data_IF_348155272607
#
_entry.id   IF_348155272607
#
_cell.length_a   1.000
_cell.length_b   1.000
_cell.length_c   1.000
_cell.angle_alpha   90.00
_cell.angle_beta   90.00
_cell.angle_gamma   90.00
#
_symmetry.space_group_name_H-M   'P 1'
#
loop_
_entity.id
_entity.type
_entity.pdbx_description
1 polymer ?
#
# COMPACT_ATOMS: atom_id res chain seq x y z
N UNK A 1 -13.59 13.36 25.73
CA UNK A 1 -14.92 12.56 25.06
C UNK A 1 -15.29 11.64 24.44
N UNK A 2 -15.59 12.61 22.99
CA UNK A 2 -16.28 11.40 22.13
C UNK A 2 -14.84 10.66 21.53
N UNK A 3 -13.98 11.09 21.28
CA UNK A 3 -12.69 9.94 20.87
C UNK A 3 -12.14 9.01 21.40
N UNK A 4 -12.37 9.03 22.85
CA UNK A 4 -12.05 7.87 23.58
C UNK A 4 -13.21 6.85 23.43
N UNK A 5 -14.05 6.90 22.83
CA UNK A 5 -15.05 5.91 22.93
C UNK A 5 -15.62 5.34 21.69
N UNK A 6 -15.10 6.70 19.92
CA UNK A 6 -14.41 5.80 19.41
C UNK A 6 -13.57 5.28 19.02
N UNK A 7 -12.67 5.31 19.69
CA UNK A 7 -11.56 4.36 19.64
C UNK A 7 -11.68 3.14 20.63
N UNK A 8 -12.82 3.16 21.54
CA UNK A 8 -12.93 2.07 22.38
C UNK A 8 -13.64 0.86 21.35
N UNK A 9 -14.79 1.98 20.16
CA UNK A 9 -15.28 0.92 19.66
C UNK A 9 -14.89 0.56 18.26
N UNK A 10 -13.86 1.46 18.17
CA UNK A 10 -13.31 0.63 16.80
C UNK A 10 -12.48 -0.89 17.51
N UNK A 11 -11.65 -0.36 18.76
CA UNK A 11 -11.10 -1.38 19.15
C UNK A 11 -11.97 -3.26 19.59
N UNK A 12 -13.59 -2.53 19.73
CA UNK A 12 -14.08 -3.70 19.94
C UNK A 12 -14.56 -4.29 18.43
N UNK A 13 -14.86 -3.85 17.52
CA UNK A 13 -14.91 -4.09 15.98
C UNK A 13 -13.83 -4.49 15.49
N UNK A 14 -12.45 -4.30 15.85
CA UNK A 14 -11.25 -5.23 15.42
C UNK A 14 -10.43 -6.05 16.36
N UNK A 15 -11.27 -6.75 17.52
CA UNK A 15 -10.97 -7.48 18.23
C UNK A 15 -10.74 -8.82 17.64
N UNK A 16 -11.60 -9.51 16.88
CA UNK A 16 -11.67 -10.65 16.36
C UNK A 16 -10.12 -10.83 15.34
N UNK A 17 -9.64 -9.32 14.78
CA UNK A 17 -8.84 -9.71 14.19
C UNK A 17 -7.57 -9.08 14.11
N UNK A 18 -7.19 -9.25 15.57
CA UNK A 18 -6.24 -9.11 16.39
C UNK A 18 -5.14 -9.94 15.93
N UNK A 19 -4.86 -10.73 15.52
CA UNK A 19 -3.68 -11.67 14.94
C UNK A 19 -3.18 -11.10 13.21
N UNK A 20 -4.47 -10.81 12.80
CA UNK A 20 -3.82 -9.39 11.84
C UNK A 20 -3.32 -8.32 11.90
N UNK A 21 -3.53 -7.75 12.56
CA UNK A 21 -3.44 -6.70 13.19
C UNK A 21 -1.39 -6.59 13.99
N UNK A 22 -1.69 -7.50 14.87
CA UNK A 22 -0.34 -7.85 14.79
C UNK A 22 0.70 -8.29 14.33
N UNK A 23 0.50 -8.88 12.91
CA UNK A 23 0.98 -9.57 11.54
C UNK A 23 1.63 -8.60 10.97
N UNK A 24 0.69 -7.38 10.92
CA UNK A 24 0.83 -6.02 10.17
C UNK A 24 1.78 -4.81 11.06
N UNK A 25 1.42 -5.38 11.71
CA UNK A 25 2.51 -4.37 13.07
C UNK A 25 4.00 -5.07 13.31
N UNK A 26 3.91 -6.19 13.01
CA UNK A 26 5.48 -6.52 13.03
C UNK A 26 6.15 -5.89 11.96
N UNK A 27 5.89 -4.95 11.00
CA UNK A 27 6.87 -3.73 10.15
C UNK A 27 6.78 -2.57 11.07
N UNK A 28 7.61 -2.46 11.48
CA UNK A 28 7.56 -1.17 12.21
C UNK A 28 7.22 0.05 12.17
N UNK A 29 7.44 0.43 11.06
CA UNK A 29 6.86 1.32 9.55
C UNK A 29 4.82 1.48 10.21
N UNK A 30 4.02 0.37 10.60
CA UNK A 30 3.10 0.73 10.11
C UNK A 30 2.20 0.56 11.87
N UNK A 31 1.72 1.68 11.99
CA UNK A 31 0.82 1.96 13.48
C UNK A 31 -0.02 1.20 13.27
N UNK A 32 -0.50 0.94 14.40
CA UNK A 32 -1.89 0.47 15.08
C UNK A 32 -3.11 1.06 14.45
N UNK A 33 -3.15 1.89 14.15
CA UNK A 33 -4.88 2.68 13.38
C UNK A 33 -4.47 2.66 11.72
N UNK A 34 -3.14 2.62 11.31
CA UNK A 34 -3.03 2.17 9.94
C UNK A 34 -3.19 0.61 9.95
N UNK A 35 -2.78 -0.16 10.68
CA UNK A 35 -3.32 -1.80 10.81
C UNK A 35 -5.20 -1.86 10.51
N UNK A 36 -5.61 -1.15 11.65
CA UNK A 36 -6.98 -1.28 12.07
C UNK A 36 -7.71 -0.56 10.58
N UNK A 37 -7.39 0.47 10.08
CA UNK A 37 -7.86 1.11 8.98
C UNK A 37 -7.60 -0.17 7.40
N UNK A 38 -6.26 -0.74 7.43
CA UNK A 38 -5.89 -1.32 6.24
C UNK A 38 -7.02 -2.35 6.46
N UNK A 39 -7.43 -3.46 7.77
CA UNK A 39 -8.19 -4.10 8.22
C UNK A 39 -9.81 -3.83 7.49
N UNK A 40 -10.38 -2.90 7.82
CA UNK A 40 -11.57 -1.96 7.54
C UNK A 40 -11.45 -1.71 6.08
N UNK A 41 -10.66 -1.44 5.03
CA UNK A 41 -11.20 -1.52 3.86
C UNK A 41 -10.70 -2.55 2.97
N UNK A 42 -9.86 -3.23 3.43
CA UNK A 42 -8.99 -4.81 2.61
C UNK A 42 -10.09 -5.64 2.97
N UNK A 43 -10.96 -5.81 4.02
CA UNK A 43 -11.42 -6.87 4.71
C UNK A 43 -10.13 -7.67 5.54
N UNK A 44 -10.84 -9.09 6.05
CA UNK A 44 -9.94 -10.21 6.71
C UNK A 44 -9.50 -10.80 5.91
N UNK A 45 -10.11 -11.48 4.74
CA UNK A 45 -10.36 -11.87 3.74
C UNK A 45 -10.14 -11.55 2.24
N UNK A 46 -8.26 -11.46 2.25
CA UNK A 46 -7.66 -11.37 0.74
C UNK A 46 -7.74 -12.31 -0.35
N UNK A 47 -8.68 -13.20 -0.36
CA UNK A 47 -8.48 -14.28 -0.97
C UNK A 47 -9.70 -13.86 -2.09
N UNK A 48 -10.44 -12.53 -2.40
CA UNK A 48 -11.18 -11.88 -3.60
C UNK A 48 -10.29 -11.22 -4.22
N UNK A 49 -9.24 -11.10 -3.74
CA UNK A 49 -7.85 -9.85 -4.89
C UNK A 49 -7.55 -11.08 -5.07
N UNK A 50 -7.83 -11.92 -6.36
CA UNK A 50 -7.12 -12.89 -7.03
C UNK A 50 -5.50 -12.40 -7.27
N UNK A 51 -5.15 -11.21 -7.26
CA UNK A 51 -3.44 -10.78 -7.00
C UNK A 51 -3.64 -9.60 -6.39
N UNK A 52 -2.18 -9.19 -5.79
CA UNK A 52 -1.93 -8.02 -5.26
C UNK A 52 -1.89 -6.71 -6.63
N UNK A 53 -1.34 -7.13 -7.87
CA UNK A 53 -1.54 -6.47 -8.67
C UNK A 53 -2.89 -6.05 -8.96
N UNK A 54 -4.38 -6.61 -8.63
CA UNK A 54 -5.59 -6.75 -8.84
C UNK A 54 -5.71 -5.80 -7.47
N UNK A 55 -5.47 -5.92 -6.50
CA UNK A 55 -5.51 -5.30 -5.41
C UNK A 55 -4.81 -3.87 -5.54
N UNK A 56 -4.10 -3.76 -6.07
CA UNK A 56 -3.47 -2.40 -6.32
C UNK A 56 -3.63 -1.35 -6.91
N UNK A 57 -4.29 -1.97 -8.22
CA UNK A 57 -5.45 -1.27 -9.80
C UNK A 57 -6.66 -1.13 -8.82
N UNK A 58 -7.38 -1.80 -7.72
CA UNK A 58 -8.93 -1.53 -7.23
C UNK A 58 -8.39 -0.88 -6.16
N UNK A 59 -7.26 -0.57 -5.18
CA UNK A 59 -7.09 0.82 -4.53
C UNK A 59 -6.22 1.68 -5.53
N UNK A 60 -6.21 1.88 -6.43
CA UNK A 60 -5.59 2.74 -7.28
C UNK A 60 -4.75 3.70 -6.98
N UNK A 61 -3.36 2.24 -6.53
CA UNK A 61 -1.97 2.75 -6.71
C UNK A 61 -0.90 2.59 -7.77
N UNK A 62 -1.85 1.84 -8.69
CA UNK A 62 -1.24 1.47 -9.76
C UNK A 62 -1.68 2.64 -10.93
N UNK A 63 -0.42 3.22 -11.56
CA UNK A 63 -0.80 3.91 -12.85
C UNK A 63 -2.19 3.29 -14.04
N UNK A 64 -2.75 4.07 -14.52
CA UNK A 64 -3.61 3.52 -15.34
C UNK A 64 -2.94 3.27 -16.20
N UNK A 65 -3.12 2.50 -16.87
CA UNK A 65 -2.39 1.30 -18.24
C UNK A 65 -3.90 1.47 -19.51
N UNK A 66 -3.63 2.78 -19.99
CA UNK A 66 -4.67 3.37 -20.96
C UNK A 66 -3.09 3.11 -22.09
N UNK A 67 -3.19 2.01 -22.81
CA UNK A 67 -2.58 1.82 -24.29
C UNK A 67 -3.10 1.70 -25.52
N UNK A 68 -2.77 2.41 -26.50
CA UNK A 68 -3.51 2.29 -27.91
C UNK A 68 -2.18 2.24 -28.49
N UNK A 69 -2.11 1.17 -29.65
CA UNK A 69 -1.09 1.12 -30.61
C UNK A 69 0.65 1.53 -30.11
N UNK A 70 0.67 1.25 -28.50
CA UNK A 70 2.45 1.76 -27.98
C UNK A 70 1.99 3.44 -27.63
N UNK A 71 0.76 3.74 -28.02
CA UNK A 71 0.93 5.46 -27.37
C UNK A 71 0.11 5.29 -26.19
N UNK A 72 0.58 5.90 -25.27
CA UNK A 72 -0.36 6.31 -24.08
C UNK A 72 -0.64 7.66 -23.87
N UNK A 73 -1.82 7.43 -24.47
CA UNK A 73 -2.57 8.85 -23.98
C UNK A 73 -2.29 9.53 -22.61
N UNK A 74 -2.55 8.92 -21.51
CA UNK A 74 -2.87 9.21 -20.18
C UNK A 74 -2.11 8.16 -19.60
N UNK A 75 -1.20 8.55 -18.25
CA UNK A 75 -1.27 7.61 -17.27
C UNK A 75 -1.90 8.01 -16.01
N UNK A 76 -2.88 8.44 -15.87
CA UNK A 76 -4.16 8.97 -15.05
C UNK A 76 -4.55 7.38 -14.09
N UNK A 77 -3.94 7.36 -12.68
CA UNK A 77 -4.36 6.65 -12.17
C UNK A 77 -5.74 6.17 -11.77
N UNK A 78 -6.61 5.37 -11.53
CA UNK A 78 -7.99 5.36 -11.34
C UNK A 78 -8.10 5.45 -10.01
N UNK A 79 -9.38 6.42 -9.90
CA UNK A 79 -10.41 7.36 -8.77
C UNK A 79 -9.82 5.95 -7.24
N UNK A 80 -9.89 4.68 -7.74
CA UNK A 80 -9.73 3.47 -6.63
C UNK A 80 -10.62 3.54 -5.70
N UNK A 81 -10.53 2.75 -4.46
CA UNK A 81 -10.86 3.23 -2.65
C UNK A 81 -9.80 4.77 -2.40
N UNK A 82 -10.39 5.45 -1.80
CA UNK A 82 -9.31 6.78 -1.57
C UNK A 82 -9.22 6.73 -0.18
N UNK A 83 -9.42 5.85 0.89
CA UNK A 83 -9.08 5.87 2.31
C UNK A 83 -8.05 4.47 2.28
N UNK A 84 -8.46 3.57 1.29
CA UNK A 84 -7.10 2.64 1.40
C UNK A 84 -5.65 3.23 0.79
N UNK A 85 -6.18 4.03 -0.16
CA UNK A 85 -5.34 4.86 -0.91
C UNK A 85 -4.58 5.57 0.09
N UNK A 86 -5.00 6.24 0.91
CA UNK A 86 -4.73 7.24 1.81
C UNK A 86 -3.99 6.73 2.95
N UNK A 87 -4.31 5.35 3.36
CA UNK A 87 -3.45 4.61 4.51
C UNK A 87 -2.38 4.09 4.00
N UNK A 88 -2.07 3.48 2.77
CA UNK A 88 -1.11 3.01 1.98
C UNK A 88 -0.21 4.00 1.53
N UNK A 89 -0.53 5.62 1.53
CA UNK A 89 0.61 6.46 1.32
C UNK A 89 1.03 6.76 2.59
N UNK A 90 0.32 6.80 3.83
CA UNK A 90 1.13 7.24 4.95
C UNK A 90 1.81 6.43 5.73
N UNK A 91 1.28 4.85 5.27
CA UNK A 91 2.50 4.06 5.27
C UNK A 91 3.43 3.85 4.84
N UNK A 92 3.48 4.22 3.04
CA UNK A 92 4.41 4.39 2.54
C UNK A 92 5.88 5.42 3.01
N UNK A 93 5.27 7.12 3.43
CA UNK A 93 5.80 7.63 3.68
C UNK A 93 6.50 7.46 5.09
N UNK A 94 5.98 6.60 5.85
CA UNK A 94 6.78 6.43 7.69
C UNK A 94 8.11 5.15 6.85
N UNK A 95 7.68 4.40 6.24
CA UNK A 95 8.37 3.06 5.17
C UNK A 95 9.81 4.46 5.09
N UNK A 96 9.29 5.55 4.20
CA UNK A 96 10.70 5.89 3.90
C UNK A 96 11.65 6.70 4.26
N UNK A 97 10.61 6.95 5.68
CA UNK A 97 11.31 7.70 6.74
C UNK A 97 12.32 7.11 7.56
N UNK A 98 11.68 5.70 7.73
CA UNK A 98 12.44 4.86 8.86
C UNK A 98 14.16 4.57 8.49
N UNK A 99 15.02 4.44 8.68
CA UNK A 99 16.47 4.50 8.73
C UNK A 99 16.56 3.16 8.90
N UNK A 100 17.74 2.42 7.98
CA UNK A 100 18.00 0.92 7.89
C UNK A 100 17.12 0.17 7.18
N UNK A 101 16.24 0.62 6.99
CA UNK A 101 14.71 -0.66 6.45
C UNK A 101 15.04 -0.86 4.76
N UNK A 102 14.99 -2.39 4.19
CA UNK A 102 15.22 -2.50 2.88
C UNK A 102 14.46 -1.48 2.35
N UNK A 103 12.99 -1.15 3.02
CA UNK A 103 12.30 0.04 1.83
C UNK A 103 12.55 1.35 1.77
N UNK A 104 12.97 1.67 2.40
CA UNK A 104 13.75 2.73 2.73
C UNK A 104 14.78 2.82 1.48
N UNK A 105 15.88 2.08 1.78
CA UNK A 105 16.54 1.77 0.52
C UNK A 105 16.47 2.01 -0.72
N UNK A 106 15.22 1.12 -0.77
CA UNK A 106 14.45 0.45 -2.06
C UNK A 106 13.93 2.35 -2.97
N UNK A 107 12.88 3.01 -2.14
CA UNK A 107 12.82 4.18 -2.32
C UNK A 107 13.73 5.54 -2.59
N UNK A 108 14.92 5.39 -2.23
CA UNK A 108 15.88 5.72 -2.87
C UNK A 108 16.75 5.51 -3.92
N UNK A 109 16.97 4.25 -4.00
CA UNK A 109 16.98 4.00 -5.47
C UNK A 109 16.35 4.45 -6.65
N UNK A 110 14.74 4.33 -5.92
CA UNK A 110 13.93 4.55 -7.02
C UNK A 110 14.03 5.97 -8.04
N UNK A 111 13.87 7.00 -6.27
CA UNK A 111 14.55 8.47 -6.77
C UNK A 111 15.87 8.84 -7.37
N UNK A 112 16.90 8.10 -7.14
CA UNK A 112 17.84 7.99 -7.37
C UNK A 112 18.19 8.00 -9.40
N UNK A 113 17.49 7.07 -9.41
CA UNK A 113 18.35 6.41 -10.48
C UNK A 113 17.06 6.97 -12.05
N UNK A 114 17.14 8.50 -11.98
CA UNK A 114 16.82 9.31 -12.69
C UNK A 114 15.61 9.27 -13.62
N UNK A 115 15.01 8.68 -13.69
CA UNK A 115 13.46 8.77 -14.13
C UNK A 115 12.48 10.08 -13.88
N UNK A 116 12.89 10.48 -13.01
CA UNK A 116 12.72 12.14 -11.71
C UNK A 116 13.48 13.17 -12.52
N UNK A 117 14.34 13.10 -14.25
CA UNK A 117 14.46 13.84 -14.93
C UNK A 117 13.95 13.61 -16.23
N UNK A 118 13.10 12.70 -16.86
CA UNK A 118 11.99 12.62 -17.69
C UNK A 118 10.61 13.12 -16.97
N UNK A 119 10.15 13.40 -15.88
CA UNK A 119 8.94 13.56 -14.55
C UNK A 119 8.88 14.92 -14.80
N UNK A 120 8.82 15.80 -15.70
CA UNK A 120 9.12 17.45 -15.30
C UNK A 120 7.27 17.37 -14.76
N UNK A 121 7.38 18.03 -13.32
CA UNK A 121 5.76 18.30 -12.71
C UNK A 121 4.89 17.58 -12.73
N UNK A 122 4.06 16.98 -12.03
CA UNK A 122 3.34 16.07 -11.34
C UNK A 122 3.51 14.73 -12.05
N UNK A 123 3.57 13.51 -11.02
CA UNK A 123 3.11 12.36 -10.70
C UNK A 123 4.07 11.24 -9.96
N UNK A 124 3.59 10.96 -8.91
CA UNK A 124 4.16 9.76 -7.81
C UNK A 124 3.86 8.16 -8.64
N UNK A 125 4.95 7.25 -8.29
CA UNK A 125 5.15 6.07 -8.85
C UNK A 125 4.97 5.43 -10.02
N UNK A 126 6.45 5.09 -10.28
CA UNK A 126 6.54 3.73 -11.14
C UNK A 126 7.38 3.05 -10.20
N UNK A 127 7.06 1.72 -9.72
CA UNK A 127 7.68 0.97 -8.67
C UNK A 127 6.89 -0.41 -8.91
N UNK A 128 7.98 -1.30 -10.41
CA UNK A 128 6.73 -2.40 -10.25
C UNK A 128 8.13 -2.90 -11.44
N UNK A 129 9.47 -3.21 -11.67
CA UNK A 129 9.94 -3.96 -12.22
C UNK A 129 10.81 -4.81 -11.03
N UNK A 130 11.60 -5.71 -10.95
CA UNK A 130 12.39 -6.27 -10.29
C UNK A 130 11.89 -6.53 -8.41
N UNK A 131 10.92 -7.45 -8.15
CA UNK A 131 10.32 -8.04 -7.10
C UNK A 131 10.78 -9.61 -7.53
N UNK A 132 11.74 -10.86 -7.00
CA UNK A 132 11.49 -12.21 -7.25
C UNK A 132 10.01 -12.08 -6.39
N UNK A 133 9.24 -13.26 -6.97
CA UNK A 133 7.73 -13.68 -6.72
C UNK A 133 7.55 -14.99 -5.85
N UNK A 134 8.64 -15.41 -5.64
CA UNK A 134 8.52 -16.92 -4.79
C UNK A 134 8.70 -17.23 -3.22
N UNK A 135 9.56 -16.38 -2.82
CA UNK A 135 9.84 -16.95 -1.45
C UNK A 135 9.33 -16.02 -0.30
N UNK A 136 7.71 -17.00 0.04
CA UNK A 136 7.78 -16.45 1.11
C UNK A 136 6.08 -16.80 1.54
N UNK A 137 5.49 -17.36 0.60
CA UNK A 137 3.81 -17.61 0.80
C UNK A 137 3.36 -18.70 0.75
N UNK A 138 3.92 -19.68 1.37
CA UNK A 138 4.03 -21.13 1.30
C UNK A 138 3.55 -21.74 2.59
N UNK A 139 3.08 -21.17 3.26
CA UNK A 139 2.55 -21.37 5.03
C UNK A 139 1.44 -21.15 5.62
N UNK A 140 0.13 -20.57 4.58
CA UNK A 140 -0.82 -20.11 4.89
C UNK A 140 -1.94 -21.37 3.93
N UNK A 141 -2.02 -22.84 3.95
CA UNK A 141 -3.12 -23.68 4.12
C UNK A 141 -2.87 -24.47 5.69
#
# INVERSE_FOLDING_TARGET
MLIALFNARIAELTAPFEEAIQWLMTNPEVDPRTAENLIAELGHDLTASSSVAHLSSWAGVCPGNHQSAGISPSGRTTRGNRWLRQTLTQAAWAASHTKATYLSSQFRRLGASGEEARLGRHRPYALGDHLPCDQGWSRLQ
#
